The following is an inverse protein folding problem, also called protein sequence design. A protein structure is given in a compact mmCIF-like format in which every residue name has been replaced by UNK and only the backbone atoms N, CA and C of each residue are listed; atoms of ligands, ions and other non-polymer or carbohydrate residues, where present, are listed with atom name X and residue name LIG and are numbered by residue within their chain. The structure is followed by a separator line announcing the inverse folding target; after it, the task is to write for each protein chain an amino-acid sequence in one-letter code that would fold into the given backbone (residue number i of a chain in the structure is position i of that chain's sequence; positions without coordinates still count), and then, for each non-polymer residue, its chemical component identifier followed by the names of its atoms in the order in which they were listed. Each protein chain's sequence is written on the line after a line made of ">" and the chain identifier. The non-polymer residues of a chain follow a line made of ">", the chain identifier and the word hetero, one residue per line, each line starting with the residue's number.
data_IF_337061241442
#
_entry.id   IF_337061241442
#
_cell.length_a   1.000
_cell.length_b   1.000
_cell.length_c   1.000
_cell.angle_alpha   90.00
_cell.angle_beta   90.00
_cell.angle_gamma   90.00
#
_symmetry.space_group_name_H-M   'P 1'
#
loop_
_entity.id
_entity.type
_entity.pdbx_description
1 polymer ?
#
# COMPACT_ATOMS: atom_id res chain seq x y z
N UNK A 1 10.57 -23.61 -0.83
CA UNK A 1 10.07 -21.91 -1.39
C UNK A 1 11.29 -21.14 -1.51
N UNK A 2 11.18 -20.50 -3.09
CA UNK A 2 12.05 -19.73 -3.39
C UNK A 2 12.70 -17.94 -2.60
N UNK A 3 11.32 -18.40 -1.87
CA UNK A 3 11.10 -17.18 -0.58
C UNK A 3 11.41 -17.68 0.80
N UNK A 4 12.53 -16.62 1.28
CA UNK A 4 12.75 -17.35 3.07
C UNK A 4 12.19 -15.94 3.21
N UNK A 5 11.82 -15.01 2.92
CA UNK A 5 11.32 -13.67 4.04
C UNK A 5 10.37 -13.07 3.33
N UNK A 6 9.62 -12.43 4.07
CA UNK A 6 8.26 -11.27 3.25
C UNK A 6 8.48 -10.05 4.14
N UNK A 7 8.53 -9.10 3.27
CA UNK A 7 8.29 -8.13 3.34
C UNK A 7 6.73 -7.22 2.93
N UNK A 8 6.03 -6.73 3.54
CA UNK A 8 4.63 -6.12 3.24
C UNK A 8 4.96 -4.85 3.46
N UNK A 9 4.69 -3.75 2.33
CA UNK A 9 4.67 -2.49 3.26
C UNK A 9 3.06 -1.83 2.57
N UNK A 10 2.57 -1.16 3.32
CA UNK A 10 0.81 -0.60 3.09
C UNK A 10 0.48 -1.20 2.29
N UNK A 11 0.22 -2.81 2.35
CA UNK A 11 -0.39 -3.71 1.48
C UNK A 11 -1.96 -3.67 2.23
N UNK A 12 -2.75 -4.77 1.35
CA UNK A 12 -3.63 -5.17 1.75
C UNK A 12 -4.04 -6.55 0.99
N UNK A 13 -4.37 -7.91 1.17
CA UNK A 13 -4.60 -9.03 0.39
C UNK A 13 -6.08 -8.91 -0.31
N UNK A 14 -6.97 -8.08 0.02
CA UNK A 14 -7.80 -7.72 -1.02
C UNK A 14 -7.91 -6.12 -1.24
N UNK A 15 -7.56 -5.76 -2.16
CA UNK A 15 -8.21 -4.29 -2.14
C UNK A 15 -9.49 -3.57 -2.57
N UNK A 16 -10.39 -4.98 -3.16
CA UNK A 16 -11.44 -3.98 -3.56
C UNK A 16 -12.37 -4.65 -2.11
N UNK A 17 -13.72 -3.60 -2.02
CA UNK A 17 -14.23 -3.96 -0.84
C UNK A 17 -15.35 -5.44 -1.58
N UNK A 18 -15.31 -6.49 -0.40
CA UNK A 18 -16.38 -7.27 -0.44
C UNK A 18 -17.48 -7.22 0.26
N UNK A 19 -18.42 -7.85 0.22
CA UNK A 19 -19.48 -8.15 1.43
C UNK A 19 -19.16 -8.81 2.27
N UNK A 20 -17.61 -9.08 2.57
CA UNK A 20 -17.33 -10.11 3.81
C UNK A 20 -16.04 -9.55 3.75
N UNK A 21 -15.63 -8.26 3.43
CA UNK A 21 -14.45 -7.48 3.10
C UNK A 21 -14.55 -5.84 3.41
N UNK A 22 -14.99 -5.30 4.66
CA UNK A 22 -15.58 -3.91 4.42
C UNK A 22 -14.07 -2.87 4.41
N UNK A 23 -12.56 -3.21 4.54
CA UNK A 23 -11.86 -2.60 4.34
C UNK A 23 -10.90 -1.90 3.09
N UNK A 24 -11.70 -2.95 2.03
CA UNK A 24 -11.73 -2.49 0.85
C UNK A 24 -12.01 -1.32 -0.15
N UNK A 25 -11.48 -0.61 -1.03
CA UNK A 25 -11.42 -0.07 -1.48
C UNK A 25 -13.18 -0.26 -2.39
N UNK A 26 -14.02 1.16 -2.31
CA UNK A 26 -15.35 0.72 -3.18
C UNK A 26 -15.41 0.59 -4.17
N UNK A 27 -15.87 -0.37 -5.22
CA UNK A 27 -15.74 -0.18 -6.72
C UNK A 27 -15.80 0.78 -7.47
N UNK A 28 -16.91 1.59 -7.11
CA UNK A 28 -17.31 2.43 -7.93
C UNK A 28 -15.93 3.39 -7.89
N UNK A 29 -15.38 4.06 -7.06
CA UNK A 29 -14.60 4.58 -6.81
C UNK A 29 -13.34 4.43 -7.64
N UNK A 30 -13.16 3.02 -7.54
CA UNK A 30 -11.66 2.13 -8.58
C UNK A 30 -11.83 2.82 -10.02
N UNK A 31 -13.47 2.66 -10.64
CA UNK A 31 -14.06 2.62 -11.97
C UNK A 31 -14.00 4.43 -12.15
N UNK A 32 -14.31 5.17 -10.81
CA UNK A 32 -14.50 6.48 -11.20
C UNK A 32 -12.77 7.25 -11.55
N UNK A 33 -11.76 6.52 -10.64
CA UNK A 33 -10.20 6.59 -10.68
C UNK A 33 -10.08 6.31 -11.94
N UNK A 34 -10.19 5.65 -12.93
CA UNK A 34 -10.10 4.64 -14.22
C UNK A 34 -10.55 6.34 -15.23
N UNK A 35 -11.70 6.02 -14.82
CA UNK A 35 -11.84 7.31 -15.46
C UNK A 35 -11.23 8.51 -15.74
N UNK A 36 -11.29 9.11 -14.80
CA UNK A 36 -10.29 10.70 -14.29
C UNK A 36 -8.98 10.21 -14.86
N UNK A 37 -8.46 8.98 -14.72
CA UNK A 37 -7.13 9.24 -15.37
C UNK A 37 -6.80 9.13 -16.66
N UNK A 38 -8.05 8.69 -17.63
CA UNK A 38 -7.91 8.81 -19.19
C UNK A 38 -8.74 9.99 -19.72
N UNK A 39 -8.83 10.81 -18.62
CA UNK A 39 -9.54 11.96 -18.88
C UNK A 39 -8.96 13.40 -18.45
N UNK A 40 -7.79 13.28 -17.33
CA UNK A 40 -7.10 14.17 -17.18
C UNK A 40 -6.03 13.40 -16.01
N UNK A 41 -4.77 12.70 -16.98
CA UNK A 41 -3.79 11.98 -16.01
C UNK A 41 -3.08 12.84 -15.19
N UNK A 42 -2.77 13.91 -15.26
CA UNK A 42 -1.93 14.63 -13.83
C UNK A 42 -2.66 15.31 -12.94
N UNK A 43 -3.70 15.54 -13.22
CA UNK A 43 -4.73 15.96 -12.20
C UNK A 43 -4.61 14.91 -11.31
N UNK A 44 -5.53 13.91 -11.73
CA UNK A 44 -5.71 12.71 -10.94
C UNK A 44 -4.93 11.98 -9.96
N UNK A 45 -3.55 11.92 -10.92
CA UNK A 45 -2.34 11.73 -10.31
C UNK A 45 -1.81 12.98 -8.90
N UNK A 46 -2.05 13.53 -9.49
CA UNK A 46 -1.68 14.84 -8.45
C UNK A 46 -2.31 14.87 -6.71
N UNK A 47 -4.02 14.58 -7.12
CA UNK A 47 -4.82 13.87 -6.20
C UNK A 47 -4.27 12.70 -5.61
N UNK A 48 -4.50 11.48 -6.07
CA UNK A 48 -3.97 10.39 -5.61
C UNK A 48 -2.89 10.78 -4.70
N UNK A 49 -1.66 11.61 -5.39
CA UNK A 49 -0.56 11.38 -4.63
C UNK A 49 -0.59 12.16 -3.26
N UNK A 50 -1.98 12.86 -3.34
CA UNK A 50 -2.25 13.41 -1.44
C UNK A 50 -2.62 13.02 -1.18
N UNK A 51 -3.85 11.80 -1.45
CA UNK A 51 -4.21 10.93 -0.98
C UNK A 51 -3.64 10.46 -0.33
N UNK A 52 -2.39 9.31 -0.56
CA UNK A 52 -1.11 8.76 -0.53
C UNK A 52 -0.71 9.45 0.91
N UNK A 53 -1.03 10.67 1.01
CA UNK A 53 -0.03 11.45 2.18
C UNK A 53 -1.35 11.75 3.43
N UNK A 54 -2.12 11.25 3.15
CA UNK A 54 -3.67 11.81 3.97
C UNK A 54 -3.03 11.58 5.90
N UNK A 55 -3.11 12.81 6.32
CA UNK A 55 -2.94 12.17 8.08
C UNK A 55 -1.42 11.99 8.48
N UNK A 56 -0.54 12.65 7.49
CA UNK A 56 0.72 12.52 7.37
C UNK A 56 1.12 13.73 8.02
N UNK A 57 2.19 13.86 8.71
CA UNK A 57 2.72 15.22 9.27
C UNK A 57 3.64 16.22 9.02
N UNK A 58 4.36 15.08 7.62
CA UNK A 58 5.44 15.15 6.80
C UNK A 58 4.74 15.69 5.17
N UNK A 59 3.44 15.04 5.49
CA UNK A 59 2.81 15.50 3.96
C UNK A 59 3.48 16.55 2.49
N UNK A 60 3.53 17.72 2.93
CA UNK A 60 3.62 18.38 2.38
C UNK A 60 5.04 18.68 1.53
N UNK A 61 5.93 18.29 2.64
CA UNK A 61 7.57 18.29 2.08
C UNK A 61 7.65 17.06 0.90
N UNK A 62 6.91 16.04 1.62
CA UNK A 62 6.60 14.66 0.54
C UNK A 62 6.22 14.79 -0.58
N UNK A 63 4.86 15.52 -0.53
CA UNK A 63 4.50 16.16 -1.83
C UNK A 63 5.37 16.44 -3.03
N UNK A 64 5.91 17.88 -2.55
CA UNK A 64 6.68 18.94 -3.14
C UNK A 64 7.48 17.68 -4.02
N UNK A 65 8.69 16.84 -2.81
CA UNK A 65 9.72 15.72 -3.63
C UNK A 65 8.87 14.91 -4.47
N UNK A 66 8.08 14.03 -4.46
CA UNK A 66 6.94 13.06 -5.08
C UNK A 66 6.79 13.85 -6.32
N UNK A 67 5.77 14.85 -6.30
CA UNK A 67 5.57 15.50 -7.95
C UNK A 67 6.68 16.03 -9.03
N UNK A 68 7.55 16.78 -8.27
CA UNK A 68 9.14 16.72 -8.58
C UNK A 68 9.19 15.57 -9.61
N UNK A 69 9.12 14.31 -9.07
CA UNK A 69 10.04 13.29 -9.51
C UNK A 69 9.28 12.64 -10.57
N UNK A 70 7.78 12.51 -9.74
CA UNK A 70 6.63 11.84 -10.89
C UNK A 70 6.41 12.37 -12.11
N UNK A 71 6.19 13.54 -12.68
CA UNK A 71 5.86 14.51 -13.60
C UNK A 71 7.49 14.29 -14.31
N UNK A 72 8.68 13.68 -14.09
CA UNK A 72 9.99 13.95 -14.92
C UNK A 72 9.33 12.76 -16.03
N UNK A 73 9.09 11.65 -15.87
CA UNK A 73 8.68 10.79 -16.14
C UNK A 73 7.39 10.81 -17.73
N UNK A 74 7.77 10.19 -18.53
CA UNK A 74 6.22 9.78 -19.16
C UNK A 74 5.30 8.98 -18.96
N UNK A 75 4.31 9.38 -19.29
CA UNK A 75 2.93 8.82 -19.16
C UNK A 75 2.73 7.31 -19.24
N UNK A 76 2.72 6.37 -18.01
CA UNK A 76 2.40 5.24 -18.87
C UNK A 76 0.78 4.87 -19.48
N UNK A 77 1.21 4.08 -20.32
CA UNK A 77 0.18 3.52 -21.08
C UNK A 77 -1.33 3.20 -20.83
N UNK A 78 -2.18 3.53 -21.42
CA UNK A 78 -3.52 3.39 -20.58
C UNK A 78 -3.86 2.20 -20.55
N UNK A 79 -3.56 0.84 -21.36
CA UNK A 79 -4.06 -0.03 -20.69
C UNK A 79 -3.07 -1.13 -19.78
N UNK A 80 -1.88 -0.29 -19.76
CA UNK A 80 -1.42 -1.15 -18.84
C UNK A 80 -1.53 -0.69 -17.47
N UNK A 81 -2.15 0.78 -17.28
CA UNK A 81 -3.14 0.72 -15.87
C UNK A 81 -4.26 0.66 -15.81
N UNK A 82 -5.09 0.17 -16.61
CA UNK A 82 -6.59 -0.58 -16.65
C UNK A 82 -5.91 -1.86 -16.58
N UNK A 83 -5.10 -2.45 -16.74
CA UNK A 83 -4.17 -4.19 -16.45
C UNK A 83 -4.26 -3.69 -15.23
N UNK A 84 -3.27 -2.60 -14.46
CA UNK A 84 -3.34 -2.75 -12.88
C UNK A 84 -4.40 -2.41 -12.04
N UNK A 85 -5.45 -1.64 -12.78
CA UNK A 85 -6.53 -1.20 -11.81
C UNK A 85 -7.35 -2.78 -11.77
N UNK A 86 -7.41 -3.33 -13.06
CA UNK A 86 -7.93 -5.01 -12.93
C UNK A 86 -7.42 -5.92 -11.99
N UNK A 87 -6.24 -5.98 -12.24
CA UNK A 87 -5.73 -6.72 -10.93
C UNK A 87 -5.41 -6.83 -9.81
N UNK A 88 -5.53 -5.13 -9.01
CA UNK A 88 -6.51 -4.64 -7.94
C UNK A 88 -7.71 -5.28 -7.66
N UNK A 89 -8.60 -5.31 -8.48
CA UNK A 89 -10.18 -5.14 -8.49
C UNK A 89 -10.50 -6.71 -8.09
N UNK A 90 -9.80 -7.83 -8.94
CA UNK A 90 -10.24 -8.86 -8.98
C UNK A 90 -9.62 -10.07 -8.17
N UNK A 91 -8.22 -9.06 -7.45
CA UNK A 91 -7.31 -10.22 -6.70
C UNK A 91 -8.50 -10.55 -4.92
N UNK A 92 -8.15 -11.86 -4.45
CA UNK A 92 -8.25 -11.61 -3.64
C UNK A 92 -7.19 -12.93 -2.85
N UNK A 93 -6.31 -12.35 -2.19
CA UNK A 93 -5.71 -13.38 -1.50
C UNK A 93 -5.43 -13.85 -0.08
N UNK A 94 -7.00 -13.66 0.33
CA UNK A 94 -6.90 -13.73 1.62
C UNK A 94 -6.84 -15.14 2.27
N UNK A 95 -7.58 -16.35 1.59
CA UNK A 95 -7.35 -17.81 1.92
C UNK A 95 -6.00 -18.28 2.08
N UNK A 96 -5.32 -17.15 1.14
CA UNK A 96 -3.86 -17.83 1.01
C UNK A 96 -2.86 -17.53 2.29
N UNK A 97 -3.55 -16.68 2.75
CA UNK A 97 -2.37 -16.37 3.89
C UNK A 97 -1.78 -17.26 5.18
N UNK A 98 -2.80 -18.19 5.44
CA UNK A 98 -2.19 -19.36 6.50
C UNK A 98 -1.59 -19.93 5.86
N UNK A 99 -1.37 -20.64 4.66
CA UNK A 99 -0.19 -21.09 3.69
C UNK A 99 1.17 -20.46 3.89
N UNK A 100 1.20 -18.79 4.00
CA UNK A 100 2.70 -18.56 4.10
C UNK A 100 3.23 -18.93 5.96
N UNK A 101 4.09 -19.72 5.29
CA UNK A 101 4.96 -19.92 6.52
C UNK A 101 6.34 -19.54 7.04
N UNK A 102 7.11 -18.22 5.64
CA UNK A 102 7.82 -17.48 6.08
C UNK A 102 7.89 -16.85 7.00
N UNK A 103 8.95 -16.25 7.89
CA UNK A 103 8.75 -15.22 8.37
C UNK A 103 8.16 -13.60 7.73
N UNK A 104 7.09 -12.81 8.17
CA UNK A 104 6.40 -12.08 7.69
C UNK A 104 6.39 -10.53 8.49
N UNK A 105 7.44 -9.83 7.87
CA UNK A 105 7.33 -7.99 8.57
C UNK A 105 5.97 -7.25 7.99
N UNK A 106 5.34 -6.87 8.34
CA UNK A 106 4.11 -5.94 8.26
C UNK A 106 4.93 -4.02 8.48
N UNK A 107 4.77 -3.62 7.63
CA UNK A 107 5.13 -1.93 7.91
C UNK A 107 3.80 -1.03 7.44
N UNK A 108 2.78 -0.45 8.18
CA UNK A 108 1.88 0.23 7.79
C UNK A 108 1.80 1.47 8.42
N UNK A 109 1.21 2.28 7.77
CA UNK A 109 0.80 3.67 8.73
C UNK A 109 -0.42 3.94 8.91
N UNK A 110 -0.58 4.26 10.24
CA UNK A 110 -1.95 4.28 11.08
C UNK A 110 -3.14 5.01 10.25
N UNK A 111 -2.74 5.95 9.41
CA UNK A 111 -3.53 7.36 8.92
C UNK A 111 -3.76 6.72 6.79
N UNK A 112 -3.48 5.53 6.67
CA UNK A 112 -3.74 4.89 5.53
C UNK A 112 -4.88 4.80 4.70
N UNK A 113 -5.20 5.32 3.93
CA UNK A 113 -6.56 6.13 3.92
C UNK A 113 -6.84 4.78 2.16
N UNK A 114 -5.54 4.54 1.75
CA UNK A 114 -5.52 3.38 0.46
C UNK A 114 -5.90 2.12 0.73
N UNK A 115 -4.73 1.79 1.41
CA UNK A 115 -5.06 0.19 2.56
C UNK A 115 -5.11 0.36 3.51
N UNK A 116 -6.53 0.06 4.05
CA UNK A 116 -6.94 0.41 5.29
C UNK A 116 -6.28 -0.16 6.49
N UNK A 117 -5.89 0.65 7.69
CA UNK A 117 -5.00 0.03 8.62
C UNK A 117 -5.64 -1.29 9.35
N UNK A 118 -6.80 -1.44 9.44
CA UNK A 118 -7.47 -2.76 9.77
C UNK A 118 -6.74 -4.36 8.94
N UNK A 119 -6.53 -3.72 7.87
CA UNK A 119 -6.05 -4.78 6.83
C UNK A 119 -4.53 -5.35 7.59
N UNK A 120 -4.14 -4.90 7.74
CA UNK A 120 -2.87 -5.29 8.09
C UNK A 120 -2.87 -5.66 9.04
N UNK A 121 -4.02 -5.37 10.54
CA UNK A 121 -3.77 -6.01 11.60
C UNK A 121 -4.65 -7.50 11.36
N UNK A 122 -5.24 -7.41 10.52
CA UNK A 122 -5.85 -8.64 10.29
C UNK A 122 -5.11 -9.64 9.29
N UNK A 123 -4.46 -9.12 8.51
CA UNK A 123 -3.01 -10.11 8.03
C UNK A 123 -2.09 -10.63 8.73
N UNK A 124 -2.01 -10.02 10.37
CA UNK A 124 -1.18 -10.49 11.45
C UNK A 124 -1.57 -11.09 12.31
N UNK A 125 -3.11 -10.99 12.28
CA UNK A 125 -3.57 -12.63 13.10
C UNK A 125 -3.79 -13.91 12.03
N UNK A 126 -3.55 -13.84 10.59
CA UNK A 126 -3.77 -14.69 9.53
C UNK A 126 -2.31 -15.65 9.45
N UNK A 127 -1.42 -14.56 9.53
CA UNK A 127 0.09 -14.73 9.02
C UNK A 127 0.80 -15.47 10.71
N UNK A 128 1.14 -16.87 10.51
CA UNK A 128 1.86 -17.35 11.83
C UNK A 128 2.85 -16.68 12.23
N UNK A 129 3.78 -16.22 11.61
CA UNK A 129 5.14 -15.79 11.71
C UNK A 129 5.13 -14.65 11.37
N UNK A 130 4.42 -13.48 12.07
CA UNK A 130 4.59 -12.09 11.39
C UNK A 130 4.65 -10.97 12.50
N UNK A 131 5.50 -9.56 12.01
CA UNK A 131 5.86 -8.76 13.05
C UNK A 131 4.88 -7.79 12.37
N UNK A 132 4.14 -6.81 13.08
CA UNK A 132 3.51 -5.59 12.71
C UNK A 132 4.16 -4.37 13.22
N UNK A 133 4.38 -3.59 12.83
CA UNK A 133 4.61 -2.31 12.70
C UNK A 133 3.75 -0.97 12.07
N UNK A 134 3.66 -0.36 13.26
CA UNK A 134 2.17 0.56 12.73
C UNK A 134 2.88 1.96 12.94
N UNK A 135 3.21 3.03 11.84
CA UNK A 135 3.73 3.95 12.00
C UNK A 135 2.74 5.78 12.29
N UNK A 136 2.69 6.03 13.26
CA UNK A 136 1.67 6.61 13.65
C UNK A 136 2.09 8.10 12.96
N UNK A 137 0.59 8.48 12.99
CA UNK A 137 0.24 9.82 12.04
C UNK A 137 1.34 9.85 10.50
N UNK A 138 1.44 8.83 9.94
CA UNK A 138 1.61 8.21 8.90
C UNK A 138 0.57 7.93 8.00
N UNK A 139 0.48 8.43 6.49
CA UNK A 139 -0.30 7.50 5.27
C UNK A 139 0.05 6.38 4.69
N UNK A 140 -0.09 6.24 4.03
CA UNK A 140 0.19 5.09 2.84
C UNK A 140 2.08 4.97 2.40
N UNK A 141 2.97 5.65 3.01
CA UNK A 141 4.17 5.81 2.40
C UNK A 141 4.82 5.74 3.59
N UNK A 142 5.16 5.11 4.64
CA UNK A 142 5.98 4.97 5.87
C UNK A 142 7.45 5.31 5.70
N UNK A 143 8.18 4.78 4.68
CA UNK A 143 9.11 4.31 4.02
C UNK A 143 10.16 6.35 3.39
N UNK A 144 8.64 6.93 3.33
CA UNK A 144 9.21 8.30 3.00
C UNK A 144 9.01 9.34 4.71
N UNK A 145 7.64 8.73 5.13
CA UNK A 145 7.72 9.49 6.18
C UNK A 145 8.54 9.42 7.53
N UNK A 146 8.99 8.12 7.22
CA UNK A 146 10.05 7.85 8.44
C UNK A 146 10.89 6.95 8.13
N UNK A 147 11.56 7.58 7.16
CA UNK A 147 12.67 6.50 6.80
C UNK A 147 13.43 6.09 7.67
N UNK A 148 14.29 6.66 8.46
CA UNK A 148 15.37 5.98 9.34
C UNK A 148 14.45 4.96 10.43
N UNK A 149 13.65 5.23 11.27
CA UNK A 149 12.91 3.96 11.71
C UNK A 149 12.42 3.14 10.94
N UNK A 150 11.60 3.04 9.16
CA UNK A 150 11.62 2.20 8.67
C UNK A 150 12.64 1.36 8.03
N UNK A 151 14.22 1.67 7.67
CA UNK A 151 15.41 1.05 7.80
C UNK A 151 15.49 0.55 9.02
N UNK A 152 15.68 0.95 9.92
CA UNK A 152 15.91 0.26 11.35
C UNK A 152 14.97 -1.10 11.01
N UNK A 153 13.94 -1.09 11.17
CA UNK A 153 13.13 -2.59 11.47
C UNK A 153 13.02 -3.46 9.99
N UNK A 154 13.63 -2.60 9.11
CA UNK A 154 14.07 -3.43 7.99
C UNK A 154 15.66 -4.40 8.47
N UNK A 155 16.20 -3.66 8.93
CA UNK A 155 17.71 -4.43 9.16
C UNK A 155 17.51 -5.16 10.69
N UNK A 156 16.53 -4.92 11.37
CA UNK A 156 16.52 -5.67 12.73
C UNK A 156 15.63 -7.37 12.15
N UNK A 157 14.88 -7.05 11.25
CA UNK A 157 14.21 -8.15 10.73
C UNK A 157 14.91 -8.95 9.60
N UNK A 158 15.96 -8.40 9.08
CA UNK A 158 16.73 -9.27 7.86
C UNK A 158 17.95 -10.14 9.41
N UNK A 159 18.55 -9.45 9.86
CA UNK A 159 18.93 -9.90 10.80
C UNK A 159 18.58 -10.92 12.12
N UNK A 160 17.30 -10.80 12.55
CA UNK A 160 16.66 -11.92 13.20
C UNK A 160 16.17 -13.11 12.54
N UNK A 161 16.12 -13.05 11.36
CA UNK A 161 16.17 -14.52 10.48
C UNK A 161 16.75 -15.06 9.74
N UNK A 162 18.13 -14.90 9.78
CA UNK A 162 19.32 -15.16 9.01
C UNK A 162 19.82 -16.46 9.04
#
# INVERSE_FOLDING_TARGET
>A
SRVQKLILISTTPCFAKRNDWEWGMEHKLLQLFLENLKQNYTTTINRFLTLQMSGDHNAARILLQLRKHFFQHAEPDAKSLQKGLKILQDNDVRMQMQAIKQPVLLLHGENDVITHPAAAHWMHQQLPQSQLVMFPHCGHAPFLSYPDQFMNHLHEFRRTHS
#
